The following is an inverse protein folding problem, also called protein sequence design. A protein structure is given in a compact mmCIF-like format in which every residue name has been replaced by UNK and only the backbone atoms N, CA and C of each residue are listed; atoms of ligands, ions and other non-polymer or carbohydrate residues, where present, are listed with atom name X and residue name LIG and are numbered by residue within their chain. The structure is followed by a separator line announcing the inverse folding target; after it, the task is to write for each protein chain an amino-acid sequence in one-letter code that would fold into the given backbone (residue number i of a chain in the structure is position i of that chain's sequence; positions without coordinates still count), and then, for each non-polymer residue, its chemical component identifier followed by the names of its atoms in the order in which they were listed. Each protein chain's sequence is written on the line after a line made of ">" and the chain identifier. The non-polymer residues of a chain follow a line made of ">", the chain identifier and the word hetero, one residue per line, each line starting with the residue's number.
data_IF_202463859303
#
_entry.id   IF_202463859303
#
_cell.length_a   1.000
_cell.length_b   1.000
_cell.length_c   1.000
_cell.angle_alpha   90.00
_cell.angle_beta   90.00
_cell.angle_gamma   90.00
#
_symmetry.space_group_name_H-M   'P 1'
#
loop_
_entity.id
_entity.type
_entity.pdbx_description
1 polymer ?
#
# COMPACT_ATOMS: atom_id res chain seq x y z
N UNK A 1 18.08 -33.21 -61.77
CA UNK A 1 16.60 -32.29 -61.95
C UNK A 1 16.66 -31.50 -60.68
N UNK A 2 17.08 -30.06 -60.62
CA UNK A 2 17.17 -29.36 -59.20
C UNK A 2 15.32 -28.65 -59.76
N UNK A 3 14.75 -28.78 -58.52
CA UNK A 3 14.11 -28.35 -58.05
C UNK A 3 13.88 -27.33 -56.62
N UNK A 4 13.98 -26.26 -57.17
CA UNK A 4 14.40 -25.10 -56.14
C UNK A 4 12.99 -24.31 -56.37
N UNK A 5 11.98 -24.07 -55.48
CA UNK A 5 10.91 -23.25 -55.29
C UNK A 5 10.85 -22.97 -53.67
N UNK A 6 11.47 -21.80 -53.57
CA UNK A 6 11.40 -20.62 -52.86
C UNK A 6 10.32 -19.52 -52.94
N UNK A 7 8.83 -19.93 -51.52
CA UNK A 7 7.75 -18.95 -51.86
C UNK A 7 7.55 -18.83 -50.01
N UNK A 8 7.56 -17.68 -49.53
CA UNK A 8 6.69 -16.63 -48.79
C UNK A 8 5.91 -16.91 -47.52
N UNK A 9 6.27 -16.43 -46.61
CA UNK A 9 5.86 -15.94 -45.28
C UNK A 9 4.36 -15.82 -45.18
N UNK A 10 3.82 -16.64 -44.11
CA UNK A 10 2.47 -16.86 -43.68
C UNK A 10 2.84 -15.73 -42.33
N UNK A 11 2.30 -14.35 -42.97
CA UNK A 11 1.57 -13.51 -41.94
C UNK A 11 0.12 -14.41 -41.02
N UNK A 12 0.36 -15.33 -40.15
CA UNK A 12 -1.52 -15.24 -39.24
C UNK A 12 -0.89 -14.30 -38.55
N UNK A 13 -1.77 -13.24 -38.21
CA UNK A 13 -1.76 -11.93 -37.27
C UNK A 13 -2.27 -12.71 -35.92
N UNK A 14 -1.75 -12.91 -34.70
CA UNK A 14 -2.02 -12.89 -33.30
C UNK A 14 -2.54 -11.77 -33.06
N UNK A 15 -3.41 -11.69 -32.86
CA UNK A 15 -4.52 -10.32 -31.99
C UNK A 15 -4.43 -11.27 -30.59
N UNK A 16 -2.85 -10.47 -30.40
CA UNK A 16 -3.06 -10.51 -28.65
C UNK A 16 -4.74 -9.43 -27.95
N UNK A 17 -5.42 -10.07 -27.74
CA UNK A 17 -6.70 -9.34 -27.08
C UNK A 17 -5.99 -9.00 -25.55
N UNK A 18 -5.22 -7.37 -25.60
CA UNK A 18 -4.64 -7.41 -24.50
C UNK A 18 -5.99 -6.87 -23.70
N UNK A 19 -6.33 -7.38 -22.89
CA UNK A 19 -7.72 -7.35 -21.61
C UNK A 19 -6.34 -6.60 -20.85
N UNK A 20 -6.31 -5.39 -20.33
CA UNK A 20 -5.90 -4.88 -19.07
C UNK A 20 -7.02 -4.60 -18.24
N UNK A 21 -7.26 -6.13 -17.31
CA UNK A 21 -7.85 -5.87 -16.38
C UNK A 21 -6.78 -5.16 -15.21
N UNK A 22 -6.82 -4.20 -15.53
CA UNK A 22 -6.25 -3.10 -14.25
C UNK A 22 -7.95 -3.36 -13.70
N UNK A 23 -7.84 -4.15 -12.64
CA UNK A 23 -9.18 -4.23 -11.75
C UNK A 23 -8.65 -4.10 -10.48
N UNK A 24 -8.41 -3.17 -9.87
CA UNK A 24 -8.73 -3.12 -8.62
C UNK A 24 -9.47 -3.76 -7.77
N UNK A 25 -9.01 -4.60 -6.98
CA UNK A 25 -9.71 -5.84 -6.19
C UNK A 25 -10.05 -5.18 -4.80
N UNK A 26 -11.09 -4.80 -4.97
CA UNK A 26 -11.26 -3.74 -3.85
C UNK A 26 -11.58 -5.03 -2.84
N UNK A 27 -10.87 -4.98 -1.75
CA UNK A 27 -10.71 -5.97 -0.66
C UNK A 27 -11.83 -5.42 0.26
N UNK A 28 -12.69 -6.76 0.53
CA UNK A 28 -13.43 -6.87 1.72
C UNK A 28 -14.72 -5.83 1.53
N UNK A 29 -15.08 -5.54 0.65
CA UNK A 29 -16.42 -4.66 0.09
C UNK A 29 -17.70 -5.07 0.94
N UNK A 30 -18.10 -5.91 1.94
CA UNK A 30 -19.14 -6.26 2.56
C UNK A 30 -18.62 -5.84 3.61
N UNK A 31 -17.60 -5.33 4.20
CA UNK A 31 -17.07 -5.19 5.93
C UNK A 31 -18.03 -3.76 6.13
N UNK A 32 -18.71 -3.88 7.74
CA UNK A 32 -19.39 -2.58 8.28
C UNK A 32 -18.47 -2.11 9.02
N UNK A 33 -17.05 -2.69 9.66
CA UNK A 33 -16.14 -1.60 10.06
C UNK A 33 -16.60 -0.79 11.37
N UNK A 34 -17.34 -1.34 12.18
CA UNK A 34 -17.94 -0.62 13.25
C UNK A 34 -17.68 -0.46 14.77
N UNK A 35 -16.18 -1.19 14.65
CA UNK A 35 -15.52 -1.26 16.19
C UNK A 35 -15.01 0.09 15.80
N UNK A 36 -13.85 0.50 17.01
CA UNK A 36 -13.27 1.02 16.77
C UNK A 36 -12.31 1.00 18.38
N UNK A 37 -12.45 0.21 18.37
CA UNK A 37 -11.11 -0.80 19.64
C UNK A 37 -9.54 -0.96 19.34
N UNK A 38 -9.27 -0.50 17.84
CA UNK A 38 -8.15 -0.15 17.37
C UNK A 38 -8.20 0.69 15.61
N UNK A 39 -7.31 1.55 15.86
CA UNK A 39 -7.67 2.62 14.90
C UNK A 39 -6.02 2.90 14.17
N UNK A 40 -5.85 3.26 12.90
CA UNK A 40 -4.62 3.78 12.06
C UNK A 40 -4.96 5.21 12.92
N UNK A 41 -3.81 5.77 13.11
CA UNK A 41 -3.39 7.57 13.78
C UNK A 41 -3.13 8.07 12.63
N UNK A 42 -1.83 7.28 12.14
CA UNK A 42 -0.76 8.30 10.99
C UNK A 42 0.05 7.34 9.80
N UNK A 43 -0.31 8.16 8.40
CA UNK A 43 0.75 7.62 7.77
C UNK A 43 1.60 8.68 7.49
N UNK A 44 3.03 8.26 7.29
CA UNK A 44 4.40 9.34 7.40
C UNK A 44 5.42 8.91 6.33
N UNK A 45 6.15 9.47 6.42
CA UNK A 45 7.65 9.18 5.34
C UNK A 45 8.69 9.40 6.29
N UNK A 46 9.15 8.33 5.94
CA UNK A 46 10.30 8.49 6.58
C UNK A 46 11.62 7.52 6.35
N UNK A 47 12.59 7.79 6.72
CA UNK A 47 14.04 6.66 6.55
C UNK A 47 13.71 5.22 7.11
N UNK A 48 15.20 4.49 6.96
CA UNK A 48 14.78 2.99 7.17
C UNK A 48 14.99 2.90 8.68
N UNK A 49 15.18 4.19 9.17
CA UNK A 49 15.42 3.94 11.30
C UNK A 49 13.59 4.30 11.88
N UNK A 50 13.15 4.70 10.76
CA UNK A 50 11.35 5.39 11.10
C UNK A 50 11.70 7.01 11.23
N UNK A 51 12.31 7.29 11.49
CA UNK A 51 12.46 9.10 11.42
C UNK A 51 11.99 9.98 10.01
N UNK A 52 11.14 10.71 10.11
CA UNK A 52 10.30 11.39 9.44
C UNK A 52 10.70 12.20 8.85
N UNK A 53 10.20 12.30 7.48
CA UNK A 53 11.25 13.70 6.55
C UNK A 53 10.41 14.72 6.79
N UNK A 54 11.30 15.54 7.09
CA UNK A 54 10.78 16.96 7.62
C UNK A 54 11.38 18.03 6.51
N UNK A 55 10.80 19.48 6.65
CA UNK A 55 11.42 20.30 6.10
C UNK A 55 12.60 20.08 5.61
N UNK A 56 13.31 20.43 4.31
CA UNK A 56 14.67 20.27 4.14
C UNK A 56 15.53 19.04 4.34
N UNK A 57 14.74 18.01 3.96
CA UNK A 57 15.36 16.79 3.95
C UNK A 57 16.30 16.78 2.76
N UNK A 58 15.65 16.92 1.61
CA UNK A 58 15.62 17.10 0.21
C UNK A 58 15.53 18.00 -0.70
N UNK A 59 16.43 18.21 -1.57
CA UNK A 59 15.74 19.21 -2.72
C UNK A 59 14.83 18.77 -3.50
N UNK A 60 14.21 19.53 -4.25
CA UNK A 60 13.05 19.73 -5.26
C UNK A 60 13.30 18.25 -5.91
N UNK A 61 13.05 17.35 -6.35
CA UNK A 61 13.09 16.15 -7.70
C UNK A 61 14.56 15.23 -7.63
N UNK A 62 15.15 15.65 -6.39
CA UNK A 62 16.12 14.39 -5.38
C UNK A 62 15.11 13.22 -5.29
N UNK A 63 15.65 12.03 -5.71
CA UNK A 63 15.24 10.71 -5.28
C UNK A 63 16.07 10.38 -4.32
N UNK A 64 14.80 10.12 -3.31
CA UNK A 64 15.33 9.20 -1.90
C UNK A 64 14.76 8.17 -1.88
N UNK A 65 15.43 7.28 -1.19
CA UNK A 65 14.64 6.02 -0.57
C UNK A 65 13.67 6.11 0.93
N UNK A 66 12.84 5.76 0.35
CA UNK A 66 11.29 6.18 1.83
C UNK A 66 10.94 5.18 1.76
N UNK A 67 10.34 4.96 3.09
CA UNK A 67 9.90 4.08 3.85
C UNK A 67 8.64 4.79 4.07
N UNK A 68 7.43 4.10 3.91
CA UNK A 68 6.09 4.38 4.50
C UNK A 68 6.01 3.65 5.57
N UNK A 69 5.68 4.77 6.58
CA UNK A 69 5.58 3.83 7.83
C UNK A 69 4.00 4.37 8.25
N UNK A 70 3.43 3.30 9.53
CA UNK A 70 2.11 3.10 9.69
C UNK A 70 1.55 3.31 11.26
N UNK A 71 1.12 4.27 12.01
CA UNK A 71 1.14 4.49 13.37
C UNK A 71 -0.06 3.81 13.57
N UNK A 72 -0.57 3.43 15.00
CA UNK A 72 -1.84 2.44 14.88
C UNK A 72 -1.88 2.96 16.96
N UNK A 73 -3.65 3.10 17.01
CA UNK A 73 -3.49 3.21 18.04
C UNK A 73 -4.84 2.45 18.46
N UNK A 74 -4.32 1.83 20.24
CA UNK A 74 -5.52 0.75 20.75
C UNK A 74 -6.42 1.43 21.43
N UNK A 75 -7.34 1.66 21.32
CA UNK A 75 -8.55 2.54 22.19
C UNK A 75 -9.25 1.00 23.27
N UNK A 76 -8.82 0.21 23.02
CA UNK A 76 -9.31 -1.26 23.88
C UNK A 76 -8.16 -0.77 24.86
N UNK A 77 -8.33 -1.40 26.06
CA UNK A 77 -7.01 -2.12 26.67
C UNK A 77 -6.90 -3.88 26.80
N UNK A 78 -7.57 -4.50 26.10
CA UNK A 78 -7.89 -6.15 25.80
C UNK A 78 -7.39 -5.87 24.48
N UNK A 79 -5.50 -6.72 24.09
CA UNK A 79 -4.96 -6.79 23.13
C UNK A 79 -5.78 -7.47 21.90
N UNK A 80 -4.94 -6.69 20.67
CA UNK A 80 -5.66 -7.22 19.02
C UNK A 80 -4.15 -7.96 18.84
N UNK A 81 -4.93 -8.84 17.77
CA UNK A 81 -4.17 -9.73 17.04
C UNK A 81 -4.10 -9.75 15.74
N UNK A 82 -3.47 -10.42 15.04
CA UNK A 82 -3.38 -10.36 13.31
C UNK A 82 -4.06 -9.05 12.75
N UNK A 83 -2.77 -8.78 12.34
CA UNK A 83 -3.46 -7.18 11.81
C UNK A 83 -3.50 -7.31 9.89
N UNK A 84 -4.04 -6.96 9.43
CA UNK A 84 -3.72 -7.50 7.78
C UNK A 84 -4.56 -6.27 7.43
N UNK A 85 -3.50 -5.59 6.73
CA UNK A 85 -3.35 -4.22 5.75
C UNK A 85 -3.29 -4.80 4.01
N UNK A 86 -4.58 -3.48 3.26
CA UNK A 86 -4.76 -3.65 2.50
C UNK A 86 -4.50 -2.16 1.81
N UNK A 87 -4.21 -2.11 0.58
CA UNK A 87 -4.02 -0.65 -0.05
C UNK A 87 -2.86 -0.89 -1.18
N UNK A 88 -3.61 0.65 -2.15
CA UNK A 88 -2.54 0.01 -3.54
C UNK A 88 -1.50 2.10 -3.45
N UNK A 89 -0.33 2.00 -3.53
CA UNK A 89 0.21 3.04 -3.44
C UNK A 89 0.54 3.47 -4.76
N UNK A 90 0.33 5.46 -4.66
CA UNK A 90 0.63 6.17 -6.31
C UNK A 90 1.10 7.45 -5.64
N UNK A 91 2.25 7.61 -6.70
CA UNK A 91 3.16 8.61 -6.55
C UNK A 91 2.67 9.65 -7.74
N UNK A 92 2.35 10.71 -7.55
CA UNK A 92 1.60 11.40 -8.29
C UNK A 92 0.47 11.12 -9.78
N UNK A 93 0.05 10.09 -8.59
CA UNK A 93 -0.82 9.49 -9.28
C UNK A 93 -0.27 8.22 -10.36
N UNK A 94 0.55 7.90 -10.34
CA UNK A 94 1.37 6.55 -10.89
C UNK A 94 1.23 5.77 -10.17
N UNK A 95 0.74 4.46 -10.33
CA UNK A 95 0.59 3.18 -9.03
C UNK A 95 2.20 2.85 -9.40
N UNK A 96 2.49 2.60 -8.14
CA UNK A 96 3.45 1.44 -7.96
C UNK A 96 3.48 0.31 -7.20
N UNK A 97 2.84 0.43 -6.54
CA UNK A 97 2.32 -0.90 -6.00
C UNK A 97 1.17 -1.39 -5.16
N UNK A 98 0.92 -2.50 -4.77
CA UNK A 98 0.36 -2.87 -3.78
C UNK A 98 0.60 -3.73 -2.37
N UNK A 99 0.60 -3.36 -1.32
CA UNK A 99 0.44 -3.71 -0.21
C UNK A 99 -0.83 -4.81 0.36
N UNK A 100 -0.96 -6.21 0.40
CA UNK A 100 -1.27 -7.54 0.74
C UNK A 100 -1.06 -7.97 1.87
N UNK A 101 -0.72 -7.66 3.01
CA UNK A 101 0.33 -8.02 3.61
C UNK A 101 -0.40 -8.55 5.41
N UNK A 102 -0.18 -9.45 5.95
CA UNK A 102 -0.34 -10.12 7.14
C UNK A 102 0.75 -9.67 7.99
N UNK A 103 0.28 -9.21 9.38
CA UNK A 103 1.15 -8.74 10.55
C UNK A 103 0.87 -9.51 11.38
N UNK A 104 1.96 -9.55 12.19
CA UNK A 104 1.29 -10.19 13.78
C UNK A 104 0.84 -11.59 13.66
N UNK A 105 0.50 -12.39 12.67
CA UNK A 105 -0.37 -13.59 12.78
C UNK A 105 -0.43 -14.24 14.03
N UNK A 106 -1.28 -14.17 14.56
CA UNK A 106 -1.47 -15.22 15.86
C UNK A 106 -0.48 -14.25 17.21
N UNK A 107 0.07 -13.45 17.00
CA UNK A 107 1.14 -12.55 17.68
C UNK A 107 -0.20 -11.22 18.68
N UNK A 108 0.02 -10.92 19.67
CA UNK A 108 -0.58 -9.63 19.64
C UNK A 108 0.03 -8.80 18.91
N UNK A 109 -0.94 -7.55 18.07
CA UNK A 109 -0.28 -6.25 17.70
C UNK A 109 0.39 -5.25 19.07
N UNK A 110 1.68 -4.92 18.64
CA UNK A 110 2.42 -4.16 19.69
C UNK A 110 1.37 -2.75 19.49
N UNK A 111 1.67 -2.53 20.90
CA UNK A 111 0.84 -1.02 21.31
C UNK A 111 2.14 0.08 21.16
N UNK A 112 1.73 1.33 20.37
CA UNK A 112 3.13 2.15 20.09
C UNK A 112 4.39 2.68 19.61
N UNK A 113 4.21 1.35 18.48
CA UNK A 113 5.34 0.82 17.62
C UNK A 113 4.83 1.66 16.71
N UNK A 114 5.88 2.19 15.49
CA UNK A 114 5.37 2.02 14.01
C UNK A 114 5.56 1.12 13.48
N UNK A 115 5.65 1.20 12.45
CA UNK A 115 5.41 -0.39 11.10
C UNK A 115 6.03 0.02 10.14
N UNK A 116 6.98 -0.47 9.55
CA UNK A 116 7.29 0.07 7.75
C UNK A 116 6.70 -0.94 7.32
N UNK A 117 5.74 -0.25 6.38
CA UNK A 117 4.65 -1.21 5.72
C UNK A 117 5.03 -1.05 4.10
N UNK A 118 5.79 -0.20 3.82
CA UNK A 118 6.66 -0.23 2.39
C UNK A 118 7.55 0.26 2.01
N UNK A 119 8.79 0.60 1.23
CA UNK A 119 9.62 0.99 0.68
C UNK A 119 10.11 1.41 -1.00
N UNK A 120 10.10 2.30 -0.98
CA UNK A 120 10.20 2.61 -2.48
C UNK A 120 11.45 4.05 -2.78
N UNK A 121 11.56 4.45 -4.00
CA UNK A 121 12.47 6.06 -4.25
C UNK A 121 11.16 6.50 -4.56
N UNK A 122 11.16 7.67 -3.87
CA UNK A 122 10.73 8.74 -4.06
C UNK A 122 11.42 10.27 -4.45
N UNK A 123 10.61 10.95 -5.20
CA UNK A 123 10.67 11.36 -5.94
C UNK A 123 10.46 12.72 -4.49
N UNK A 124 11.16 13.79 -4.41
CA UNK A 124 10.98 14.71 -3.39
C UNK A 124 10.07 15.92 -3.86
N UNK A 125 9.10 15.69 -2.88
CA UNK A 125 8.13 16.63 -3.24
C UNK A 125 6.90 16.43 -3.82
N UNK A 126 6.78 14.77 -4.35
CA UNK A 126 6.04 14.04 -5.48
C UNK A 126 5.08 13.57 -4.37
N UNK A 127 3.91 13.68 -5.04
CA UNK A 127 2.18 13.43 -3.88
C UNK A 127 2.26 11.90 -3.63
N UNK A 128 2.07 11.82 -2.83
CA UNK A 128 1.74 9.82 -2.46
C UNK A 128 0.73 9.95 -2.50
N UNK A 129 -0.13 8.70 -2.35
CA UNK A 129 -1.89 8.63 -2.22
C UNK A 129 -1.84 7.05 -2.29
N UNK A 130 -2.61 6.77 -0.76
CA UNK A 130 -3.14 4.87 -0.82
C UNK A 130 -4.56 5.34 -1.37
N UNK A 131 -4.28 4.22 -2.11
CA UNK A 131 -5.85 3.93 -2.61
C UNK A 131 -6.69 2.63 -1.95
N UNK A 132 -7.92 2.33 -2.07
CA UNK A 132 -8.43 1.20 -1.47
C UNK A 132 -7.92 0.63 -0.28
N UNK A 133 -7.76 1.72 1.10
CA UNK A 133 -7.41 1.07 2.12
C UNK A 133 -7.89 0.24 2.89
N UNK A 134 -8.12 -0.69 3.19
CA UNK A 134 -8.13 -1.39 4.42
C UNK A 134 -7.46 -1.84 5.37
N UNK A 135 -8.02 -1.82 6.43
CA UNK A 135 -7.06 -2.65 7.57
C UNK A 135 -8.31 -3.59 8.79
N UNK A 136 -7.90 -4.72 9.04
CA UNK A 136 -8.45 -5.21 10.05
C UNK A 136 -7.65 -6.26 10.94
N UNK A 137 -8.16 -6.67 11.78
CA UNK A 137 -7.61 -7.19 13.48
C UNK A 137 -8.55 -7.98 13.60
N UNK A 138 -8.03 -8.53 15.15
CA UNK A 138 -8.51 -10.09 15.44
C UNK A 138 -8.96 -9.99 17.03
N UNK A 139 -10.00 -10.41 17.52
CA UNK A 139 -10.11 -10.03 18.67
C UNK A 139 -9.15 -11.08 19.20
N UNK A 140 -8.76 -12.40 18.87
CA UNK A 140 -7.99 -13.26 19.16
C UNK A 140 -7.07 -13.96 18.58
N UNK A 141 -6.06 -14.65 18.97
CA UNK A 141 -4.71 -14.86 18.73
C UNK A 141 -4.71 -16.53 17.59
N UNK A 142 -6.03 -17.16 17.50
CA UNK A 142 -6.54 -18.40 16.56
C UNK A 142 -7.26 -17.83 15.55
N UNK A 143 -6.92 -16.60 15.01
CA UNK A 143 -8.00 -16.09 13.80
C UNK A 143 -6.95 -15.56 13.11
N UNK A 144 -6.57 -16.43 11.64
CA UNK A 144 -6.11 -16.08 10.40
C UNK A 144 -6.12 -14.42 9.88
N UNK A 145 -5.29 -13.68 8.84
CA UNK A 145 -5.22 -12.47 8.51
C UNK A 145 -6.41 -12.79 7.15
N UNK A 146 -6.22 -11.36 6.60
CA UNK A 146 -7.94 -11.10 6.14
C UNK A 146 -9.37 -10.60 6.39
N UNK A 147 -10.43 -10.31 5.54
CA UNK A 147 -11.36 -9.48 6.08
C UNK A 147 -12.00 -9.56 7.40
N UNK A 148 -12.68 -9.22 7.96
CA UNK A 148 -13.24 -8.90 9.25
C UNK A 148 -14.48 -7.49 8.77
N UNK A 149 -15.78 -8.69 9.73
CA UNK A 149 -16.46 -8.26 9.00
C UNK A 149 -17.03 -6.66 10.15
N UNK A 150 -16.82 -6.26 11.43
CA UNK A 150 -16.62 -5.19 12.05
C UNK A 150 -15.19 -4.62 12.80
N UNK A 151 -14.46 -6.31 12.83
CA UNK A 151 -13.12 -5.15 13.20
C UNK A 151 -11.90 -4.79 12.19
N UNK A 152 -12.11 -4.08 11.62
CA UNK A 152 -11.73 -3.88 10.51
C UNK A 152 -12.01 -2.06 10.48
N UNK A 153 -11.08 -1.18 9.78
CA UNK A 153 -11.10 0.17 9.14
C UNK A 153 -10.94 0.23 7.55
N UNK A 154 -11.90 0.97 6.80
CA UNK A 154 -11.21 1.49 5.49
C UNK A 154 -11.67 2.99 4.84
N UNK A 155 -10.64 3.29 4.40
CA UNK A 155 -11.23 4.62 3.74
C UNK A 155 -11.09 4.58 2.24
N UNK A 156 -11.15 4.94 1.65
CA UNK A 156 -11.23 5.35 0.03
C UNK A 156 -9.65 5.87 -0.64
N UNK A 157 -9.98 6.65 0.00
CA UNK A 157 -8.08 7.80 -0.80
C UNK A 157 -7.55 8.19 0.76
N UNK A 158 -6.02 7.75 1.22
CA UNK A 158 -5.45 8.31 1.98
C UNK A 158 -4.51 9.14 1.15
N UNK A 159 -4.08 10.44 1.47
CA UNK A 159 -3.17 11.62 0.92
C UNK A 159 -2.15 11.04 2.22
N UNK A 160 -1.09 10.98 1.91
CA UNK A 160 0.53 10.69 2.71
C UNK A 160 0.35 12.83 3.10
N UNK A 161 1.00 13.09 3.97
CA UNK A 161 1.34 14.41 4.10
C UNK A 161 3.04 14.22 4.20
N UNK A 162 3.94 14.56 2.90
CA UNK A 162 5.29 14.49 2.85
C UNK A 162 5.50 16.16 3.34
N UNK A 163 6.43 16.33 3.40
CA UNK A 163 7.02 17.92 3.96
C UNK A 163 6.60 18.45 2.74
N UNK A 164 6.58 19.96 3.11
CA UNK A 164 6.55 21.12 2.16
C UNK A 164 7.88 21.50 1.87
N UNK A 165 8.06 21.20 0.23
CA UNK A 165 9.22 21.07 -0.48
C UNK A 165 8.93 22.76 -1.48
N UNK A 166 9.50 23.43 -0.83
CA UNK A 166 9.30 24.61 -1.81
C UNK A 166 9.99 24.75 -3.54
N UNK A 167 9.40 24.51 -4.39
CA UNK A 167 9.64 24.89 -6.03
C UNK A 167 9.43 25.94 -6.39
N UNK A 168 10.41 27.35 -6.36
CA UNK A 168 9.92 28.35 -7.11
C UNK A 168 10.93 28.55 -8.27
N UNK A 169 10.46 28.39 -9.34
CA UNK A 169 10.60 28.73 -10.95
C UNK A 169 10.78 29.58 -10.53
#
# INVERSE_FOLDING_TARGET
>A
MRQKITTYLILLGLLFGFNPLFGQTVVCETSSCTANDFTLETFYLGDENGVQFTAGYCDPGDVVDAHLWANFVANSAAPRYTLYLHFNIYVDGVYIGTVDECYYEGQPIPTNVTLDVYQFAWDCGAQVTLSDYYMSWRPNANQPCGCSNSKCYREGEIIIEAPLIADFE
#
